data_IF_752862873904
#
_entry.id   IF_752862873904
#
_cell.length_a   1.000
_cell.length_b   1.000
_cell.length_c   1.000
_cell.angle_alpha   90.00
_cell.angle_beta   90.00
_cell.angle_gamma   90.00
#
_symmetry.space_group_name_H-M   'P 1'
#
loop_
_entity.id
_entity.type
_entity.pdbx_description
1 polymer ?
#
# COMPACT_ATOMS: atom_id res chain seq x y z
N UNK A 1 11.32 -3.57 -21.22
CA UNK A 1 11.83 -3.51 -19.83
C UNK A 1 13.18 -2.88 -19.76
N UNK A 2 14.29 -2.25 -20.66
CA UNK A 2 14.98 -1.74 -21.21
C UNK A 2 14.79 0.30 -20.58
N UNK A 3 13.94 0.62 -20.80
CA UNK A 3 13.33 1.84 -20.40
C UNK A 3 13.68 2.07 -18.92
N UNK A 4 11.94 1.29 -18.54
CA UNK A 4 11.91 1.14 -16.69
C UNK A 4 13.24 1.64 -16.47
N UNK A 5 14.62 0.27 -16.32
CA UNK A 5 15.37 0.44 -15.94
C UNK A 5 16.24 1.51 -16.15
N UNK A 6 16.02 1.81 -17.02
CA UNK A 6 17.17 2.95 -17.49
C UNK A 6 16.44 4.31 -16.49
N UNK A 7 15.53 4.81 -15.75
CA UNK A 7 14.87 5.20 -15.09
C UNK A 7 15.52 5.68 -13.93
N UNK A 8 15.33 4.17 -13.49
CA UNK A 8 15.82 3.42 -12.30
C UNK A 8 16.66 4.09 -11.80
N UNK A 9 18.12 3.77 -12.83
CA UNK A 9 19.51 3.82 -12.90
C UNK A 9 19.75 5.18 -12.76
N UNK A 10 18.81 6.43 -13.95
CA UNK A 10 19.07 7.56 -13.02
C UNK A 10 18.74 8.45 -12.12
N UNK A 11 17.64 7.26 -11.48
CA UNK A 11 17.47 8.09 -10.14
C UNK A 11 18.49 7.75 -8.96
N UNK A 12 19.41 6.42 -9.28
CA UNK A 12 20.42 6.04 -8.20
C UNK A 12 21.47 6.76 -8.79
N UNK A 13 21.72 7.49 -9.60
CA UNK A 13 22.71 7.92 -10.11
C UNK A 13 23.01 9.34 -9.24
N UNK A 14 21.68 9.58 -8.90
CA UNK A 14 21.46 11.24 -8.83
C UNK A 14 22.04 11.24 -7.26
N UNK A 15 22.76 12.54 -6.89
CA UNK A 15 23.11 12.94 -5.64
C UNK A 15 21.94 13.28 -4.47
N UNK A 16 22.26 12.50 -3.39
CA UNK A 16 21.36 12.52 -2.81
C UNK A 16 22.15 13.42 -1.06
N UNK A 17 22.99 13.56 -1.35
CA UNK A 17 24.05 14.50 -0.38
C UNK A 17 23.92 16.08 -1.01
N UNK A 18 23.64 17.20 -0.06
CA UNK A 18 23.93 18.42 -0.32
C UNK A 18 25.43 19.18 0.13
N UNK A 19 25.57 20.12 -0.76
CA UNK A 19 27.17 20.48 -1.21
C UNK A 19 27.04 21.67 -0.23
N UNK A 20 28.13 22.00 0.33
CA UNK A 20 27.72 23.95 0.66
C UNK A 20 27.48 24.80 -0.03
N UNK A 21 26.23 25.44 1.01
CA UNK A 21 25.55 26.50 -0.50
C UNK A 21 24.16 26.00 -0.47
N UNK A 22 23.95 24.41 -0.65
CA UNK A 22 22.80 24.25 -1.22
C UNK A 22 21.76 24.00 -0.01
N UNK A 23 20.87 24.17 -0.33
CA UNK A 23 19.51 23.85 0.68
C UNK A 23 18.52 23.11 0.45
N UNK A 24 19.35 22.46 -0.72
CA UNK A 24 18.45 20.91 -1.19
C UNK A 24 18.98 20.07 -2.04
N UNK A 25 19.32 18.58 -1.61
CA UNK A 25 20.41 18.39 -2.77
C UNK A 25 19.33 17.77 -3.81
N UNK A 26 20.39 17.43 -4.94
CA UNK A 26 19.76 17.75 -6.45
C UNK A 26 18.93 16.47 -6.64
N UNK A 27 19.01 15.75 -5.87
CA UNK A 27 18.20 14.17 -5.39
C UNK A 27 16.47 14.60 -4.94
N UNK A 28 16.87 15.02 -3.79
CA UNK A 28 15.46 15.58 -3.24
C UNK A 28 14.66 16.69 -4.35
N UNK A 29 15.45 17.90 -4.59
CA UNK A 29 14.97 18.44 -5.36
C UNK A 29 14.53 18.04 -6.93
N UNK A 30 15.02 17.26 -7.83
CA UNK A 30 13.85 16.59 -8.64
C UNK A 30 13.13 15.94 -8.23
N UNK A 31 13.27 14.68 -7.05
CA UNK A 31 11.98 14.17 -6.56
C UNK A 31 10.98 14.80 -6.08
N UNK A 32 10.71 16.51 -5.88
CA UNK A 32 9.80 16.75 -5.32
C UNK A 32 8.94 17.83 -7.00
N UNK A 33 10.29 17.84 -7.73
CA UNK A 33 9.54 18.43 -9.40
C UNK A 33 8.71 17.79 -9.96
N UNK A 34 9.41 16.52 -10.02
CA UNK A 34 8.88 15.31 -10.40
C UNK A 34 7.76 14.39 -10.03
N UNK A 35 7.53 14.56 -8.59
CA UNK A 35 6.38 13.75 -7.89
C UNK A 35 5.38 14.10 -8.64
N UNK A 36 4.65 15.59 -8.33
CA UNK A 36 3.45 15.90 -8.63
C UNK A 36 3.12 15.36 -10.42
N UNK A 37 4.12 15.62 -11.35
CA UNK A 37 3.60 15.34 -12.93
C UNK A 37 3.37 13.54 -12.57
N UNK A 38 4.34 13.29 -11.98
CA UNK A 38 4.45 11.28 -12.04
C UNK A 38 3.01 11.26 -11.65
N UNK A 39 2.98 11.29 -9.87
CA UNK A 39 1.67 11.07 -9.62
C UNK A 39 -0.06 11.64 -10.56
N UNK A 40 0.40 13.13 -10.48
CA UNK A 40 -0.50 13.59 -11.32
C UNK A 40 -1.00 13.32 -12.57
N UNK A 41 -0.19 13.02 -13.57
CA UNK A 41 -0.43 12.87 -14.58
C UNK A 41 -0.02 11.66 -15.34
N UNK A 42 1.29 11.23 -14.99
CA UNK A 42 2.15 10.32 -15.73
C UNK A 42 1.07 8.71 -15.11
N UNK A 43 1.32 8.59 -13.75
CA UNK A 43 0.58 7.11 -13.34
C UNK A 43 -0.93 6.85 -13.81
N UNK A 44 -1.73 8.52 -13.71
CA UNK A 44 -3.23 7.98 -14.22
C UNK A 44 -2.99 7.95 -15.95
N UNK A 45 -2.21 8.22 -16.69
CA UNK A 45 -2.22 7.91 -18.16
C UNK A 45 -2.02 6.65 -18.67
N UNK A 46 -1.04 6.15 -17.17
CA UNK A 46 -0.36 4.94 -17.84
C UNK A 46 -1.20 4.42 -17.41
N UNK A 47 -2.18 4.05 -16.59
CA UNK A 47 -2.92 3.01 -15.81
C UNK A 47 -4.07 3.02 -16.59
N UNK A 48 -4.89 4.26 -17.18
CA UNK A 48 -5.70 4.29 -18.78
C UNK A 48 -4.92 3.44 -19.84
N UNK A 49 -3.64 3.63 -20.23
CA UNK A 49 -3.77 2.97 -21.86
C UNK A 49 -3.61 1.31 -21.00
N UNK A 50 -2.79 1.10 -19.88
CA UNK A 50 -2.23 0.07 -19.51
C UNK A 50 -3.65 -1.02 -19.13
N UNK A 51 -4.95 -0.18 -18.83
CA UNK A 51 -6.18 -1.02 -18.47
C UNK A 51 -6.85 -0.87 -19.43
N UNK A 52 -6.33 -0.26 -20.08
CA UNK A 52 -6.98 0.03 -21.62
C UNK A 52 -8.16 -1.22 -22.39
N UNK A 53 -8.56 -2.62 -21.36
CA UNK A 53 -9.30 -3.57 -21.94
C UNK A 53 -10.46 -3.35 -21.56
N UNK A 54 -11.37 -3.98 -23.05
CA UNK A 54 -12.65 -4.01 -22.93
C UNK A 54 -13.66 -4.75 -22.00
N UNK A 55 -14.03 -4.10 -20.54
CA UNK A 55 -14.29 -4.73 -19.66
C UNK A 55 -16.08 -5.62 -20.07
N UNK A 56 -15.41 -6.67 -20.97
CA UNK A 56 -16.59 -7.33 -21.33
C UNK A 56 -17.32 -8.15 -20.36
N UNK A 57 -18.60 -8.41 -20.12
CA UNK A 57 -19.33 -9.34 -19.04
C UNK A 57 -19.01 -10.84 -19.01
N UNK A 58 -18.11 -11.58 -20.35
CA UNK A 58 -17.63 -12.42 -20.75
C UNK A 58 -15.89 -12.47 -20.26
N UNK A 59 -15.71 -11.42 -20.38
CA UNK A 59 -13.94 -10.86 -19.91
C UNK A 59 -14.00 -11.49 -18.03
N UNK A 60 -15.17 -10.52 -17.34
CA UNK A 60 -14.91 -10.75 -16.12
C UNK A 60 -15.94 -11.55 -15.27
N UNK A 61 -16.55 -12.63 -16.32
CA UNK A 61 -17.11 -14.51 -15.98
C UNK A 61 -15.57 -15.29 -16.10
N UNK A 62 -14.84 -14.95 -17.17
CA UNK A 62 -13.64 -15.53 -17.18
C UNK A 62 -12.62 -15.74 -15.98
N UNK A 63 -12.62 -14.43 -15.68
CA UNK A 63 -11.62 -14.34 -14.54
C UNK A 63 -12.19 -15.57 -13.43
N UNK A 64 -13.44 -15.61 -13.24
CA UNK A 64 -13.56 -16.36 -11.90
C UNK A 64 -13.72 -18.25 -12.83
N UNK A 65 -13.75 -18.81 -14.09
CA UNK A 65 -13.86 -19.82 -14.54
C UNK A 65 -12.69 -20.38 -15.01
N UNK A 66 -11.30 -19.34 -15.26
CA UNK A 66 -10.54 -19.95 -16.01
C UNK A 66 -9.52 -20.07 -14.48
N UNK A 67 -8.66 -20.65 -15.08
CA UNK A 67 -7.47 -21.19 -13.42
C UNK A 67 -6.08 -20.27 -13.51
N UNK A 68 -5.82 -19.67 -15.30
CA UNK A 68 -4.81 -18.79 -14.98
C UNK A 68 -5.34 -17.12 -14.42
N UNK A 69 -6.57 -16.49 -14.67
CA UNK A 69 -6.89 -15.19 -13.63
C UNK A 69 -7.12 -15.95 -12.29
N UNK A 70 -7.40 -16.76 -11.98
CA UNK A 70 -7.69 -16.83 -10.77
C UNK A 70 -6.49 -17.10 -9.68
N UNK A 71 -5.31 -17.60 -10.30
CA UNK A 71 -4.13 -17.36 -9.95
C UNK A 71 -3.27 -16.65 -9.94
N UNK A 72 -3.87 -15.29 -10.60
CA UNK A 72 -3.36 -14.07 -10.17
C UNK A 72 -4.12 -13.39 -9.23
N UNK A 73 -5.15 -13.76 -9.26
CA UNK A 73 -6.06 -12.94 -8.37
C UNK A 73 -5.54 -13.55 -6.94
N UNK A 74 -5.03 -14.58 -6.83
CA UNK A 74 -4.95 -15.08 -5.41
C UNK A 74 -3.41 -14.92 -5.18
N UNK A 75 -2.30 -15.21 -6.30
CA UNK A 75 -1.07 -14.83 -6.27
C UNK A 75 -0.95 -13.39 -5.74
N UNK A 76 -1.40 -12.49 -6.52
CA UNK A 76 -1.41 -11.03 -6.01
C UNK A 76 -1.92 -10.64 -5.01
N UNK A 77 -2.83 -10.46 -4.33
CA UNK A 77 -3.85 -10.81 -3.21
C UNK A 77 -2.95 -11.23 -1.81
N UNK A 78 -3.11 -12.51 -1.82
CA UNK A 78 -2.28 -13.52 -0.72
C UNK A 78 -0.85 -13.18 -0.90
N UNK A 79 -0.25 -13.52 -2.00
CA UNK A 79 1.22 -13.37 -2.30
C UNK A 79 1.76 -12.38 -1.34
N UNK A 80 0.95 -10.76 -1.55
CA UNK A 80 1.18 -9.75 -1.20
C UNK A 80 0.96 -9.50 0.44
N UNK A 81 0.15 -9.80 0.55
CA UNK A 81 0.03 -9.91 1.99
C UNK A 81 0.84 -10.95 2.98
N UNK A 82 1.11 -12.10 2.36
CA UNK A 82 1.92 -12.73 3.15
C UNK A 82 3.49 -12.56 3.10
N UNK A 83 3.70 -11.76 1.64
CA UNK A 83 5.10 -11.45 1.51
C UNK A 83 5.34 -10.67 2.45
N UNK A 84 4.45 -9.34 2.62
CA UNK A 84 4.48 -8.13 3.65
C UNK A 84 4.49 -8.22 4.90
N UNK A 85 3.56 -8.89 5.35
CA UNK A 85 3.37 -9.67 6.89
C UNK A 85 4.43 -10.53 7.25
N UNK A 86 4.65 -11.43 6.46
CA UNK A 86 5.67 -12.38 6.67
C UNK A 86 7.49 -11.81 6.84
N UNK A 87 7.33 -11.12 5.55
CA UNK A 87 9.10 -10.31 5.67
C UNK A 87 8.84 -9.49 7.03
N UNK A 88 7.64 -8.24 7.46
CA UNK A 88 8.15 -7.69 8.59
C UNK A 88 7.81 -8.46 9.54
N UNK A 89 7.50 -9.59 9.80
CA UNK A 89 7.51 -10.76 10.79
C UNK A 89 8.84 -11.08 11.02
N UNK A 90 9.31 -11.43 9.76
CA UNK A 90 11.08 -12.33 10.08
C UNK A 90 11.64 -11.14 10.12
N UNK A 91 12.05 -9.85 9.71
CA UNK A 91 12.58 -9.09 10.02
C UNK A 91 12.57 -8.58 10.86
N UNK A 92 11.63 -7.84 11.97
CA UNK A 92 11.38 -8.23 13.60
C UNK A 92 11.56 -9.36 14.43
N UNK A 93 11.68 -10.14 13.87
CA UNK A 93 12.05 -11.35 14.77
C UNK A 93 13.72 -11.77 14.64
N UNK A 94 14.56 -11.46 13.63
CA UNK A 94 15.96 -11.75 13.32
C UNK A 94 16.73 -10.28 13.64
N UNK A 95 16.01 -8.93 13.25
CA UNK A 95 16.97 -7.76 13.87
C UNK A 95 16.26 -7.52 15.11
N UNK A 96 15.77 -7.99 15.80
CA UNK A 96 14.99 -7.32 16.51
C UNK A 96 14.36 -6.22 16.87
N UNK A 97 14.23 -5.42 15.86
CA UNK A 97 13.28 -4.29 15.39
C UNK A 97 12.15 -4.61 16.61
N UNK A 98 11.73 -3.75 17.24
CA UNK A 98 10.25 -3.46 17.72
C UNK A 98 9.81 -2.94 17.08
N UNK A 99 8.72 -3.13 16.75
CA UNK A 99 7.64 -2.37 16.46
C UNK A 99 7.28 -1.22 17.80
N UNK A 100 7.26 -0.12 17.21
CA UNK A 100 6.43 1.22 17.64
C UNK A 100 5.37 0.43 18.82
N UNK A 101 5.48 1.05 19.98
CA UNK A 101 4.14 0.72 21.46
C UNK A 101 2.89 1.05 20.37
N UNK A 102 2.78 2.48 20.14
CA UNK A 102 1.67 2.32 19.57
C UNK A 102 1.25 2.21 18.42
N UNK A 103 1.70 0.57 17.63
CA UNK A 103 1.67 0.08 16.39
C UNK A 103 0.85 -1.46 17.09
N UNK A 104 -0.01 -1.61 16.34
CA UNK A 104 -0.09 -3.24 16.75
C UNK A 104 0.07 -4.14 15.56
N UNK A 105 0.16 -5.92 15.90
CA UNK A 105 -0.19 -6.67 14.81
C UNK A 105 -0.73 -6.35 13.59
N UNK A 106 -1.91 -5.94 14.48
CA UNK A 106 -3.26 -5.85 13.31
C UNK A 106 -2.87 -4.51 12.58
N UNK A 107 -2.04 -3.44 12.96
CA UNK A 107 -1.76 -2.06 11.87
C UNK A 107 -1.16 -3.10 10.51
N UNK A 108 0.14 -4.00 10.79
CA UNK A 108 1.29 -4.06 10.28
C UNK A 108 0.11 -5.22 9.41
N UNK A 109 -0.63 -6.08 9.70
CA UNK A 109 -1.53 -6.55 8.57
C UNK A 109 -2.47 -5.86 7.59
N UNK A 110 -2.86 -4.82 7.91
CA UNK A 110 -3.82 -3.62 7.65
C UNK A 110 -2.60 -2.91 6.55
N UNK A 111 -1.11 -2.46 6.57
CA UNK A 111 -0.27 -2.30 6.00
C UNK A 111 -0.01 -3.68 4.59
N UNK A 112 -0.39 -4.39 5.26
CA UNK A 112 0.08 -5.72 4.51
C UNK A 112 -0.87 -5.64 3.43
N UNK A 113 -2.36 -5.95 3.59
CA UNK A 113 -3.74 -5.71 2.99
C UNK A 113 -3.33 -4.48 1.49
N UNK A 114 -3.27 -3.44 2.19
CA UNK A 114 -2.56 -2.11 1.33
C UNK A 114 -1.68 -2.35 0.15
N UNK A 115 -0.71 -2.74 0.64
CA UNK A 115 0.34 -2.70 -0.13
C UNK A 115 -0.21 -4.05 -0.98
N UNK A 116 -0.88 -4.64 -1.06
CA UNK A 116 -1.49 -5.66 -1.92
C UNK A 116 -2.37 -4.81 -3.09
N UNK A 117 -2.53 -3.73 -3.23
CA UNK A 117 -3.08 -2.55 -4.22
C UNK A 117 -1.80 -2.99 -5.05
N UNK A 118 -2.38 -4.25 -6.39
CA UNK A 118 -1.19 -4.05 -7.57
C UNK A 118 -1.34 -3.14 -8.58
N UNK A 119 -2.42 -2.38 -8.78
CA UNK A 119 -3.07 -2.17 -10.11
C UNK A 119 -1.95 -1.80 -11.06
N UNK A 120 -1.23 -0.74 -10.93
CA UNK A 120 -0.61 -0.47 -12.15
C UNK A 120 0.72 -1.28 -11.97
N UNK A 121 1.64 -1.37 -11.20
CA UNK A 121 2.86 -2.38 -11.51
C UNK A 121 2.25 -3.81 -11.92
N UNK A 122 0.98 -4.25 -11.30
CA UNK A 122 0.75 -5.40 -11.49
C UNK A 122 0.14 -5.72 -12.95
N UNK A 123 -0.44 -4.26 -13.16
CA UNK A 123 -0.97 -4.22 -14.93
C UNK A 123 0.78 -3.97 -15.80
N UNK A 124 0.90 -3.94 -15.59
CA UNK A 124 3.01 -3.52 -16.29
C UNK A 124 3.74 -4.46 -16.23
N UNK A 125 3.43 -5.45 -15.31
CA UNK A 125 4.24 -6.86 -15.52
C UNK A 125 3.38 -7.93 -16.49
N UNK A 126 1.78 -7.94 -16.53
CA UNK A 126 1.23 -8.41 -16.48
C UNK A 126 0.95 -8.24 -18.28
N UNK A 127 1.43 -7.05 -18.97
CA UNK A 127 1.15 -7.26 -19.93
C UNK A 127 2.58 -7.29 -20.93
N UNK A 128 3.62 -7.22 -20.12
CA UNK A 128 5.05 -7.98 -20.09
C UNK A 128 4.89 -9.15 -20.07
N UNK A 129 4.50 -10.00 -19.32
CA UNK A 129 4.48 -11.79 -19.11
C UNK A 129 3.35 -11.90 -20.13
N UNK A 130 2.78 -11.23 -20.79
CA UNK A 130 1.39 -12.03 -21.73
C UNK A 130 1.15 -10.74 -22.86
N UNK A 131 2.22 -10.96 -23.82
CA UNK A 131 2.33 -9.67 -25.05
C UNK A 131 0.43 -10.15 -25.85
N UNK A 132 0.27 -9.64 -26.30
CA UNK A 132 -0.83 -9.95 -27.50
C UNK A 132 -1.59 -11.54 -27.30
N UNK A 133 -1.81 -11.70 -26.26
CA UNK A 133 -2.89 -12.76 -26.02
C UNK A 133 -4.44 -12.23 -25.86
N UNK A 134 -5.20 -13.52 -26.23
CA UNK A 134 -6.40 -13.20 -25.40
C UNK A 134 -6.60 -13.46 -23.63
N UNK A 135 -5.09 -14.41 -23.26
CA UNK A 135 -4.64 -14.62 -21.76
C UNK A 135 -4.65 -13.42 -21.58
N UNK A 136 -3.97 -12.07 -21.96
CA UNK A 136 -3.63 -11.02 -21.70
C UNK A 136 -4.74 -10.04 -20.88
N UNK A 137 -6.14 -9.93 -22.09
CA UNK A 137 -7.22 -9.24 -21.38
C UNK A 137 -7.93 -10.04 -20.17
N UNK A 138 -7.64 -11.32 -19.86
CA UNK A 138 -7.93 -11.63 -19.17
C UNK A 138 -7.39 -12.02 -17.57
N UNK A 139 -6.16 -11.55 -18.11
CA UNK A 139 -5.11 -11.52 -16.71
C UNK A 139 -4.95 -9.83 -16.42
N UNK A 140 -5.41 -9.15 -16.95
CA UNK A 140 -5.53 -7.88 -16.80
C UNK A 140 -6.98 -7.66 -16.32
N UNK A 141 -7.93 -8.04 -16.67
CA UNK A 141 -9.30 -8.01 -15.81
C UNK A 141 -9.24 -8.54 -14.32
N UNK A 142 -8.50 -9.69 -14.05
CA UNK A 142 -8.08 -10.73 -12.59
C UNK A 142 -7.36 -9.20 -11.66
N UNK A 143 -5.72 -8.67 -12.38
CA UNK A 143 -5.41 -7.72 -11.89
C UNK A 143 -6.32 -6.57 -11.51
N UNK A 144 -7.01 -5.90 -12.30
CA UNK A 144 -8.04 -5.23 -11.60
C UNK A 144 -8.86 -5.41 -10.95
N UNK A 145 -9.84 -6.55 -10.92
CA UNK A 145 -10.57 -7.49 -9.61
C UNK A 145 -9.90 -8.04 -8.33
N UNK A 146 -8.64 -7.99 -7.99
CA UNK A 146 -7.47 -8.23 -7.02
C UNK A 146 -7.73 -7.22 -6.16
N UNK A 147 -6.93 -6.08 -7.33
CA UNK A 147 -6.89 -4.56 -6.67
C UNK A 147 -8.07 -3.98 -6.15
N UNK A 148 -9.08 -4.48 -6.59
CA UNK A 148 -10.14 -3.79 -6.10
C UNK A 148 -10.57 -4.37 -4.87
N UNK A 149 -10.47 -5.76 -5.23
CA UNK A 149 -10.90 -6.25 -3.67
C UNK A 149 -10.13 -6.43 -2.44
N UNK A 150 -8.21 -6.01 -2.91
CA UNK A 150 -7.62 -5.85 -1.62
C UNK A 150 -7.94 -4.06 -1.33
N UNK A 151 -8.61 -3.31 -1.91
CA UNK A 151 -8.63 -1.68 -1.83
C UNK A 151 -9.53 -2.01 -0.67
N UNK A 152 -10.86 -2.97 -0.75
CA UNK A 152 -12.09 -2.96 -0.21
C UNK A 152 -12.56 -3.55 0.97
N UNK A 153 -11.43 -4.46 1.34
CA UNK A 153 -10.36 -5.39 2.32
C UNK A 153 -9.66 -4.41 3.35
N UNK A 154 -8.92 -3.37 2.38
CA UNK A 154 -7.77 -3.17 2.90
C UNK A 154 -8.65 -1.27 4.21
N UNK A 155 -10.04 -0.91 3.22
CA UNK A 155 -10.96 -0.03 3.87
C UNK A 155 -11.62 -0.47 4.73
N UNK A 156 -12.12 -1.87 5.18
CA UNK A 156 -12.86 -2.45 5.87
C UNK A 156 -11.83 -2.34 7.05
N UNK A 157 -10.92 -2.95 6.96
CA UNK A 157 -9.97 -2.83 8.15
C UNK A 157 -9.16 -2.04 8.64
N UNK A 158 -8.85 -1.18 7.89
CA UNK A 158 -8.88 0.25 8.36
C UNK A 158 -9.56 1.43 9.26
N UNK A 159 -10.90 1.31 8.82
CA UNK A 159 -12.08 1.66 9.34
C UNK A 159 -12.35 1.07 10.28
N UNK A 160 -12.38 0.09 10.27
CA UNK A 160 -12.31 -0.29 12.04
C UNK A 160 -11.33 -0.52 12.91
N UNK A 161 -9.98 -0.57 13.02
CA UNK A 161 -8.86 0.44 13.21
C UNK A 161 -8.69 1.83 13.87
N UNK A 162 -9.14 2.29 12.83
CA UNK A 162 -9.18 3.88 13.09
C UNK A 162 -10.67 4.37 13.76
N UNK A 163 -11.81 3.55 14.24
CA UNK A 163 -12.81 3.84 14.44
C UNK A 163 -11.81 3.56 16.56
N UNK A 164 -11.33 1.96 16.70
CA UNK A 164 -10.45 1.72 17.61
C UNK A 164 -9.68 2.78 18.09
N UNK A 165 -8.76 3.38 17.52
CA UNK A 165 -7.96 4.39 17.85
C UNK A 165 -8.39 5.96 17.82
N UNK A 166 -9.31 6.05 17.53
CA UNK A 166 -10.20 7.14 17.81
C UNK A 166 -10.86 6.85 19.42
N UNK A 167 -11.21 5.71 19.90
CA UNK A 167 -11.78 5.55 21.16
C UNK A 167 -11.26 5.63 21.99
N UNK A 168 -9.76 4.83 21.86
CA UNK A 168 -8.44 5.37 22.83
C UNK A 168 -8.00 6.70 23.07
N UNK A 169 -8.07 7.21 22.05
CA UNK A 169 -7.46 8.80 21.58
C UNK A 169 -8.83 9.30 22.89
N UNK A 170 -10.28 9.07 22.13
CA UNK A 170 -10.93 9.83 23.21
C UNK A 170 -10.68 9.57 24.40
N UNK A 171 -10.57 7.99 24.73
CA UNK A 171 -10.33 7.73 26.77
C UNK A 171 -9.17 8.53 27.19
N UNK A 172 -8.30 8.97 26.40
CA UNK A 172 -6.84 9.17 27.24
C UNK A 172 -7.12 10.61 26.57
N UNK A 173 -7.83 11.39 26.06
CA UNK A 173 -7.98 13.27 26.12
C UNK A 173 -9.43 13.69 27.29
N UNK A 174 -10.34 12.15 27.56
CA UNK A 174 -11.09 12.79 28.28
C UNK A 174 -11.18 13.32 29.32
N UNK A 175 -11.59 14.57 29.70
CA UNK A 175 -11.12 15.46 30.97
C UNK A 175 -12.72 15.45 31.41
N UNK A 176 -13.31 14.74 32.38
CA UNK A 176 -14.76 15.18 32.24
C UNK A 176 -14.59 16.35 33.51
N UNK A 177 -14.17 16.69 34.67
CA UNK A 177 -14.17 17.77 35.19
C UNK A 177 -13.26 18.96 34.84
N UNK A 178 -13.23 19.12 33.59
CA UNK A 178 -12.12 20.40 32.96
C UNK A 178 -11.01 20.63 33.65
N UNK A 179 -10.43 19.75 34.46
CA UNK A 179 -9.20 20.47 35.21
C UNK A 179 -7.81 19.91 34.25
N UNK A 180 -7.42 19.55 33.31
CA UNK A 180 -6.53 20.03 31.97
C UNK A 180 -5.46 18.61 32.16
N UNK A 181 -6.37 17.39 32.64
CA UNK A 181 -5.61 16.46 33.53
C UNK A 181 -6.70 15.18 32.76
N UNK A 182 -6.35 14.10 31.76
CA UNK A 182 -7.31 13.52 31.79
C UNK A 182 -7.89 12.31 32.58
N UNK A 183 -8.95 12.30 32.77
CA UNK A 183 -9.57 11.22 33.55
C UNK A 183 -8.52 9.90 33.45
N UNK A 184 -8.46 9.15 33.19
CA UNK A 184 -7.26 7.97 32.93
C UNK A 184 -6.30 8.10 33.93
N UNK A 185 -5.71 8.67 33.80
CA UNK A 185 -4.50 9.17 34.81
C UNK A 185 -4.74 9.45 36.28
N UNK A 186 -6.40 10.16 36.75
CA UNK A 186 -6.63 10.07 37.83
C UNK A 186 -7.47 8.76 38.64
N UNK A 187 -8.33 7.95 38.10
CA UNK A 187 -8.32 6.97 38.24
C UNK A 187 -7.53 6.04 39.29
N UNK A 188 -6.39 6.55 39.36
CA UNK A 188 -5.60 5.22 40.02
C UNK A 188 -5.26 5.85 41.63
N UNK A 189 -5.45 7.20 41.45
CA UNK A 189 -5.51 7.93 42.95
C UNK A 189 -6.60 7.60 43.82
N UNK A 190 -7.60 7.42 43.45
CA UNK A 190 -9.12 7.68 44.02
C UNK A 190 -9.02 6.16 44.64
N UNK A 191 -8.28 4.70 45.02
CA UNK A 191 -8.31 3.96 45.51
C UNK A 191 -7.76 3.51 46.65
N UNK A 192 -8.50 3.88 47.69
CA UNK A 192 -8.31 3.40 49.26
C UNK A 192 -8.51 4.79 50.11
N UNK A 193 -9.16 3.76 51.55
CA UNK A 193 -9.70 2.80 51.64
C UNK A 193 -11.31 2.48 51.89
#
# INVERSE_FOLDING_TARGET
>A
VHATVAGVAMGLILRTTRDEGEEQSPGARTGHLLHPLSAGLCVPLFALFAAGVSVSGDALGAVFRSPEPLGVVIGLVAGKILGVFGGTYLAARFTRARLNPDLAWADVLGLSVLAGIGFTVALLIGELAFPHSVSGEHVKAAVLVASLTAALIAVLLLRRRNALYRRLYEEENRDEDADGIPDIYQRTEGGSP
#
